data_IF_960825419193
#
_entry.id   IF_960825419193
#
_cell.length_a   1.000
_cell.length_b   1.000
_cell.length_c   1.000
_cell.angle_alpha   90.00
_cell.angle_beta   90.00
_cell.angle_gamma   90.00
#
_symmetry.space_group_name_H-M   'P 1'
#
loop_
_entity.id
_entity.type
_entity.pdbx_description
1 polymer ?
#
# COMPACT_ATOMS: atom_id res chain seq x y z
N UNK A 1 15.55 -34.10 -8.71
CA UNK A 1 14.15 -32.93 -8.58
C UNK A 1 14.15 -32.40 -7.26
N UNK A 2 14.16 -33.17 -6.29
CA UNK A 2 14.17 -32.08 -4.57
C UNK A 2 14.94 -30.94 -4.26
N UNK A 3 16.06 -30.78 -5.03
CA UNK A 3 17.06 -29.77 -4.73
C UNK A 3 16.77 -28.79 -5.93
N UNK A 4 16.18 -28.92 -6.72
CA UNK A 4 15.42 -27.93 -8.29
C UNK A 4 14.64 -27.15 -7.25
N UNK A 5 13.68 -27.81 -6.69
CA UNK A 5 12.09 -27.19 -6.37
C UNK A 5 12.87 -26.58 -4.99
N UNK A 6 13.71 -27.14 -4.27
CA UNK A 6 14.38 -25.48 -3.15
C UNK A 6 14.80 -24.91 -3.50
N UNK A 7 15.75 -24.66 -4.94
CA UNK A 7 16.46 -23.91 -5.36
C UNK A 7 15.29 -22.65 -5.83
N UNK A 8 14.52 -23.17 -6.37
CA UNK A 8 13.35 -21.87 -6.98
C UNK A 8 12.23 -22.00 -5.88
N UNK A 9 11.97 -22.24 -4.77
CA UNK A 9 11.37 -21.87 -3.31
C UNK A 9 12.51 -20.82 -2.93
N UNK A 10 13.67 -21.02 -2.71
CA UNK A 10 14.40 -20.41 -2.37
C UNK A 10 14.80 -18.72 -3.15
N UNK A 11 14.68 -18.66 -4.51
CA UNK A 11 14.89 -17.76 -5.13
C UNK A 11 13.41 -16.96 -5.38
N UNK A 12 12.64 -17.28 -5.00
CA UNK A 12 10.99 -16.80 -5.04
C UNK A 12 11.00 -16.29 -3.67
N UNK A 13 11.58 -16.49 -2.41
CA UNK A 13 11.72 -16.49 -1.39
C UNK A 13 12.30 -14.87 -0.91
N UNK A 14 13.69 -15.07 -1.79
CA UNK A 14 14.79 -13.60 -1.39
C UNK A 14 13.92 -13.08 -2.63
N UNK A 15 13.49 -13.09 -3.80
CA UNK A 15 12.69 -11.92 -4.65
C UNK A 15 11.82 -11.05 -4.10
N UNK A 16 10.96 -11.93 -3.21
CA UNK A 16 9.95 -11.70 -2.87
C UNK A 16 10.41 -10.63 -1.38
N UNK A 17 11.35 -11.02 -0.99
CA UNK A 17 12.01 -10.43 0.44
C UNK A 17 12.46 -9.14 0.22
N UNK A 18 13.21 -9.53 -1.00
CA UNK A 18 13.84 -8.14 -1.34
C UNK A 18 12.83 -6.95 -2.06
N UNK A 19 12.11 -7.20 -2.27
CA UNK A 19 11.13 -6.54 -3.06
C UNK A 19 9.74 -6.04 -1.81
N UNK A 20 9.77 -6.74 -0.87
CA UNK A 20 8.66 -6.55 -0.35
C UNK A 20 9.64 -5.78 1.31
N UNK A 21 10.74 -5.40 0.82
CA UNK A 21 11.30 -5.42 2.14
C UNK A 21 11.80 -3.61 2.28
N UNK A 22 11.13 -2.79 1.26
CA UNK A 22 10.63 -1.64 1.20
C UNK A 22 9.40 -1.03 2.11
N UNK A 23 8.02 -2.01 1.88
CA UNK A 23 6.85 -2.16 2.06
C UNK A 23 7.26 -2.64 3.67
N UNK A 24 7.67 -3.44 3.76
CA UNK A 24 8.27 -3.38 6.24
C UNK A 24 8.34 -2.37 6.89
N UNK A 25 8.83 -1.00 5.51
CA UNK A 25 8.99 -0.10 6.32
C UNK A 25 7.65 0.60 6.94
N UNK A 26 6.68 0.38 6.33
CA UNK A 26 5.66 0.83 6.25
C UNK A 26 4.49 -0.09 7.50
N UNK A 27 5.06 -0.76 7.97
CA UNK A 27 4.78 -1.77 8.81
C UNK A 27 5.57 -1.00 10.20
N UNK A 28 5.92 -0.32 10.44
CA UNK A 28 7.41 -0.26 11.43
C UNK A 28 6.17 1.00 12.79
N UNK A 29 4.94 1.77 12.09
CA UNK A 29 4.58 2.32 13.08
C UNK A 29 3.47 1.47 13.93
N UNK A 30 3.39 0.26 13.03
CA UNK A 30 2.23 -0.99 14.06
C UNK A 30 2.87 -2.34 14.35
N UNK A 31 3.96 -1.94 14.61
CA UNK A 31 4.78 -3.12 15.17
C UNK A 31 5.87 -2.69 16.05
N UNK A 32 5.13 -1.46 16.74
CA UNK A 32 6.29 -0.32 17.65
C UNK A 32 5.80 -1.33 19.28
N UNK A 33 7.17 -1.19 20.03
CA UNK A 33 7.09 -1.69 21.41
C UNK A 33 6.01 -1.22 22.11
N UNK A 34 5.52 0.02 21.98
CA UNK A 34 5.01 0.36 23.29
C UNK A 34 3.25 0.45 23.08
N UNK A 35 2.51 -0.74 21.68
CA UNK A 35 1.28 -1.24 21.08
C UNK A 35 1.40 -2.54 22.05
N UNK A 36 -0.03 -3.11 22.72
CA UNK A 36 -0.05 -4.33 23.20
C UNK A 36 0.17 -5.82 22.16
N UNK A 37 0.79 -6.58 22.81
CA UNK A 37 0.96 -8.38 21.88
C UNK A 37 -0.06 -8.18 20.71
N UNK A 38 -0.82 -8.63 21.37
CA UNK A 38 -2.31 -9.24 20.34
C UNK A 38 -2.27 -8.01 19.06
N UNK A 39 -2.51 -6.83 19.53
CA UNK A 39 -2.32 -5.86 18.71
C UNK A 39 -1.60 -5.90 17.49
N UNK A 40 0.05 -5.78 17.61
CA UNK A 40 1.28 -6.31 16.91
C UNK A 40 1.42 -7.07 16.38
N UNK A 41 0.70 -8.67 16.46
CA UNK A 41 0.54 -9.89 16.45
C UNK A 41 -0.99 -9.96 15.27
N UNK A 42 -1.81 -9.15 15.43
CA UNK A 42 -2.95 -8.95 14.51
C UNK A 42 -2.60 -8.16 13.38
N UNK A 43 -1.34 -6.90 13.64
CA UNK A 43 -1.43 -6.48 12.22
C UNK A 43 -0.43 -7.09 11.19
N UNK A 44 0.62 -7.79 11.87
CA UNK A 44 1.25 -8.92 11.75
C UNK A 44 0.49 -10.10 10.54
N UNK A 45 -0.24 -11.20 11.39
CA UNK A 45 -1.20 -11.19 10.51
C UNK A 45 -1.72 -10.89 9.39
N UNK A 46 -2.51 -9.52 9.09
CA UNK A 46 -2.71 -8.71 8.52
C UNK A 46 -2.17 -8.58 7.17
N UNK A 47 -0.85 -8.14 7.27
CA UNK A 47 -0.05 -8.00 6.82
C UNK A 47 0.97 -9.34 5.79
N UNK A 48 0.66 -11.07 6.56
CA UNK A 48 0.59 -11.84 6.28
C UNK A 48 -0.16 -12.40 5.06
N UNK A 49 -1.00 -12.07 5.75
CA UNK A 49 -2.53 -12.33 5.11
C UNK A 49 -3.22 -11.88 3.32
N UNK A 50 -2.55 -10.13 3.61
CA UNK A 50 -2.49 -9.68 2.70
C UNK A 50 -1.82 -9.40 1.28
N UNK A 51 -0.57 -9.86 1.78
CA UNK A 51 0.73 -10.49 0.47
C UNK A 51 0.40 -11.25 0.07
N UNK A 52 -0.41 -12.55 0.95
CA UNK A 52 -0.67 -13.59 -0.09
C UNK A 52 -2.06 -13.80 -0.60
N UNK A 53 -2.49 -13.23 -0.64
CA UNK A 53 -3.94 -12.40 -1.43
C UNK A 53 -3.43 -11.76 -2.64
N UNK A 54 -2.83 -10.71 -2.67
CA UNK A 54 -2.05 -10.56 -3.26
C UNK A 54 -1.11 -11.35 -4.24
N UNK A 55 -0.53 -12.44 -3.93
CA UNK A 55 0.31 -13.71 -5.05
C UNK A 55 -0.89 -14.63 -5.72
N UNK A 56 -1.84 -14.77 -4.45
CA UNK A 56 -2.74 -15.36 -5.38
C UNK A 56 -3.75 -14.77 -6.57
N UNK A 57 -3.81 -13.43 -6.24
CA UNK A 57 -4.25 -12.68 -7.05
C UNK A 57 -3.37 -12.35 -8.32
N UNK A 58 -2.21 -12.24 -8.50
CA UNK A 58 -1.69 -12.23 -9.63
C UNK A 58 -1.29 -14.01 -10.13
N UNK A 59 -1.25 -14.75 -9.42
CA UNK A 59 -1.77 -16.31 -10.20
C UNK A 59 -2.56 -16.61 -10.83
N UNK A 60 -3.86 -15.77 -10.13
CA UNK A 60 -5.29 -16.23 -10.73
C UNK A 60 -5.25 -15.61 -12.18
N UNK A 61 -4.20 -14.07 -11.99
CA UNK A 61 -4.28 -13.39 -13.51
C UNK A 61 -3.58 -13.38 -14.52
N UNK A 62 -2.69 -14.58 -14.09
CA UNK A 62 -1.48 -15.23 -15.21
C UNK A 62 -2.15 -16.65 -15.68
N UNK A 63 -2.95 -16.96 -14.41
CA UNK A 63 -3.74 -18.45 -15.35
C UNK A 63 -5.03 -17.65 -15.96
N UNK A 64 -5.68 -17.22 -15.90
CA UNK A 64 -6.94 -16.32 -16.69
C UNK A 64 -5.96 -15.70 -17.55
N UNK A 65 -4.75 -15.05 -18.24
CA UNK A 65 -3.88 -14.30 -18.96
C UNK A 65 -3.86 -15.85 -20.38
N UNK A 66 -2.86 -16.92 -19.74
CA UNK A 66 -2.33 -18.27 -20.35
C UNK A 66 -3.97 -18.58 -20.84
N UNK A 67 -4.86 -18.95 -20.16
CA UNK A 67 -6.20 -19.66 -20.58
C UNK A 67 -6.57 -18.85 -21.72
N UNK A 68 -6.23 -17.47 -21.97
CA UNK A 68 -7.32 -16.54 -23.27
C UNK A 68 -6.17 -16.64 -24.20
N UNK A 69 -5.19 -16.98 -23.82
CA UNK A 69 -4.42 -16.84 -25.09
C UNK A 69 -4.09 -17.88 -25.80
N UNK A 70 -4.41 -19.61 -25.17
CA UNK A 70 -4.60 -20.69 -25.27
C UNK A 70 -6.22 -21.06 -25.87
N UNK A 71 -6.96 -20.13 -25.82
CA UNK A 71 -8.37 -20.04 -26.25
C UNK A 71 -7.90 -19.48 -27.80
N UNK A 72 -7.22 -18.42 -28.00
CA UNK A 72 -7.26 -17.72 -28.95
C UNK A 72 -6.82 -18.33 -30.23
N UNK A 73 -5.35 -19.11 -29.73
CA UNK A 73 -4.69 -19.84 -30.44
C UNK A 73 -5.48 -20.74 -32.00
N UNK A 74 -6.65 -21.35 -31.19
CA UNK A 74 -7.35 -22.15 -32.81
C UNK A 74 -8.16 -21.27 -33.29
N UNK A 75 -8.09 -20.45 -32.91
CA UNK A 75 -9.25 -19.08 -34.31
C UNK A 75 -8.31 -18.07 -34.81
N UNK A 76 -7.37 -18.02 -35.04
CA UNK A 76 -6.82 -17.27 -36.31
C UNK A 76 -5.44 -16.42 -36.22
N UNK A 77 -4.46 -16.23 -37.21
CA UNK A 77 -3.18 -15.54 -37.02
C UNK A 77 -3.42 -14.18 -36.98
N UNK A 78 -3.96 -14.02 -35.83
CA UNK A 78 -3.54 -12.60 -35.17
C UNK A 78 -2.27 -12.32 -34.55
N UNK A 79 -1.51 -11.40 -35.20
CA UNK A 79 -0.25 -11.35 -34.46
C UNK A 79 -0.27 -10.43 -33.46
N UNK A 80 -0.45 -11.03 -32.35
CA UNK A 80 -0.74 -9.82 -30.84
C UNK A 80 0.06 -8.67 -30.82
N UNK A 81 0.54 -7.70 -30.52
CA UNK A 81 1.66 -6.81 -29.75
C UNK A 81 2.08 -7.58 -28.92
N UNK A 82 3.45 -7.10 -28.93
CA UNK A 82 4.38 -7.59 -27.77
C UNK A 82 3.40 -8.06 -26.47
N UNK A 83 3.63 -9.37 -25.93
CA UNK A 83 2.90 -9.50 -24.64
C UNK A 83 3.12 -8.50 -23.59
N UNK A 84 4.68 -8.01 -23.92
CA UNK A 84 5.39 -7.35 -22.20
C UNK A 84 4.48 -6.19 -22.48
N UNK A 85 4.22 -5.31 -23.32
CA UNK A 85 3.75 -4.38 -23.56
C UNK A 85 2.33 -3.73 -23.09
N UNK A 86 1.46 -4.95 -23.24
CA UNK A 86 0.12 -5.09 -22.88
C UNK A 86 0.19 -5.18 -21.32
N UNK A 87 1.14 -6.49 -20.91
CA UNK A 87 1.43 -6.60 -19.40
C UNK A 87 1.55 -4.89 -18.55
N UNK A 88 2.82 -4.44 -19.42
CA UNK A 88 2.89 -3.71 -18.93
C UNK A 88 1.92 -1.98 -18.94
N UNK A 89 1.19 -1.75 -20.00
CA UNK A 89 0.29 -1.01 -19.60
C UNK A 89 -0.63 -1.02 -18.79
N UNK A 90 -1.09 -2.51 -18.86
CA UNK A 90 -2.06 -3.12 -17.51
C UNK A 90 -1.78 -2.61 -15.89
N UNK A 91 -0.46 -2.58 -15.75
CA UNK A 91 0.62 -2.57 -14.21
C UNK A 91 0.27 -0.99 -14.35
N UNK A 92 1.06 0.06 -15.39
CA UNK A 92 0.60 1.08 -15.40
C UNK A 92 -0.39 1.84 -15.24
N UNK A 93 -2.06 1.41 -15.98
CA UNK A 93 -2.70 1.66 -15.88
C UNK A 93 -3.27 1.17 -14.47
N UNK A 94 -3.59 0.19 -13.48
CA UNK A 94 -3.89 0.02 -12.50
C UNK A 94 -2.73 0.89 -11.73
N UNK A 95 -1.63 1.22 -11.81
CA UNK A 95 -0.90 2.04 -10.74
C UNK A 95 -1.33 3.61 -10.46
N UNK A 96 -1.51 3.94 -12.11
CA UNK A 96 -2.33 5.09 -11.50
C UNK A 96 -3.67 5.18 -11.18
N UNK A 97 -5.15 4.02 -11.45
CA UNK A 97 -6.36 4.57 -10.68
C UNK A 97 -5.63 4.71 -9.12
N UNK A 98 -4.95 3.67 -8.70
CA UNK A 98 -4.77 3.97 -7.22
C UNK A 98 -4.01 5.16 -6.86
N UNK A 99 -3.05 5.87 -7.59
CA UNK A 99 -2.99 7.01 -7.11
C UNK A 99 -3.58 8.07 -7.16
N UNK A 100 -4.61 7.71 -8.49
CA UNK A 100 -5.70 8.90 -8.59
C UNK A 100 -7.12 8.69 -6.97
N UNK A 101 -6.89 7.38 -6.46
CA UNK A 101 -7.70 7.06 -5.93
C UNK A 101 -7.29 7.20 -4.55
N UNK A 102 -5.99 7.43 -4.26
CA UNK A 102 -5.36 8.25 -3.00
C UNK A 102 -5.45 9.25 -3.15
N UNK A 103 -4.88 10.01 -4.39
CA UNK A 103 -5.54 11.60 -4.39
C UNK A 103 -6.85 12.22 -3.41
N UNK A 104 -7.82 11.81 -4.60
CA UNK A 104 -9.07 11.98 -4.42
C UNK A 104 -9.19 11.49 -2.61
N UNK A 105 -9.21 10.44 -2.54
CA UNK A 105 -9.24 10.34 -0.68
C UNK A 105 -8.45 11.67 0.13
N UNK A 106 -7.63 11.61 -0.05
CA UNK A 106 -6.65 12.85 0.59
C UNK A 106 -7.25 14.39 0.51
N UNK A 107 -7.73 14.19 -1.19
CA UNK A 107 -8.63 15.89 -1.41
C UNK A 107 -10.13 15.94 -0.62
N UNK A 108 -10.87 14.62 -0.06
CA UNK A 108 -12.16 15.16 0.32
C UNK A 108 -11.72 14.74 1.45
N UNK A 109 -10.54 13.69 2.54
CA UNK A 109 -10.75 14.46 3.77
C UNK A 109 -10.10 15.89 3.80
N UNK A 110 -9.02 16.66 3.03
CA UNK A 110 -8.78 17.83 3.37
C UNK A 110 -9.93 18.85 3.28
N UNK A 111 -11.28 18.18 2.55
CA UNK A 111 -12.46 19.14 2.44
C UNK A 111 -13.18 19.16 3.27
N UNK A 112 -13.51 18.02 4.55
CA UNK A 112 -14.14 17.26 5.28
C UNK A 112 -13.23 18.30 6.73
N UNK A 113 -12.62 18.29 6.67
CA UNK A 113 -11.90 19.39 7.58
C UNK A 113 -11.86 20.63 7.46
N UNK A 114 -12.10 20.96 6.25
CA UNK A 114 -12.35 23.04 6.15
C UNK A 114 -13.79 23.17 6.22
N UNK A 115 -14.51 21.88 5.89
CA UNK A 115 -16.29 22.15 6.55
C UNK A 115 -16.30 21.93 8.04
N UNK A 116 -15.65 21.03 8.68
CA UNK A 116 -15.62 20.81 10.34
C UNK A 116 -15.00 22.24 10.78
N UNK A 117 -13.91 23.14 10.05
CA UNK A 117 -13.47 24.52 10.50
C UNK A 117 -14.82 25.38 10.75
N UNK A 118 -15.13 25.21 9.29
CA UNK A 118 -16.22 26.51 8.87
C UNK A 118 -17.39 26.30 9.63
N UNK A 119 -18.07 25.10 9.92
CA UNK A 119 -19.00 25.40 11.04
C UNK A 119 -18.77 25.72 12.51
N UNK A 120 -17.48 25.69 12.93
CA UNK A 120 -16.85 25.30 14.67
C UNK A 120 -17.08 27.15 14.81
N UNK A 121 -16.40 27.44 13.33
CA UNK A 121 -16.60 29.30 13.27
C UNK A 121 -17.77 30.23 13.45
N UNK A 122 -18.81 29.14 12.66
CA UNK A 122 -19.94 30.16 13.08
C UNK A 122 -20.27 29.98 14.31
N UNK A 123 -20.37 28.74 14.70
CA UNK A 123 -21.12 28.48 15.89
C UNK A 123 -20.31 29.25 17.13
N UNK A 124 -19.15 29.26 17.01
CA UNK A 124 -17.95 30.38 17.86
C UNK A 124 -18.59 32.16 17.61
N UNK A 125 -19.18 32.63 16.51
CA UNK A 125 -19.38 33.79 16.16
C UNK A 125 -21.27 33.66 16.59
N UNK A 126 -21.96 32.58 16.69
CA UNK A 126 -23.18 33.14 17.21
C UNK A 126 -22.70 32.77 18.86
N UNK A 127 -22.31 31.99 19.20
CA UNK A 127 -21.88 31.34 20.79
C UNK A 127 -21.90 33.38 21.18
N UNK A 128 -20.57 33.63 20.67
CA UNK A 128 -20.02 35.18 20.95
C UNK A 128 -21.08 36.40 20.89
N UNK A 129 -21.99 36.21 20.12
CA UNK A 129 -23.05 36.80 20.08
C UNK A 129 -24.41 37.08 20.71
N UNK A 130 -24.71 35.63 21.05
CA UNK A 130 -24.95 35.47 22.14
C UNK A 130 -25.00 35.46 23.64
N UNK A 131 -23.58 35.43 24.17
CA UNK A 131 -22.86 35.77 25.11
C UNK A 131 -22.46 37.02 25.72
N UNK A 132 -22.93 37.72 24.66
CA UNK A 132 -22.39 39.44 24.56
C UNK A 132 -23.47 39.95 24.86
N UNK A 133 -24.87 39.29 24.62
CA UNK A 133 -26.03 39.61 25.33
C UNK A 133 -26.19 39.53 26.62
N UNK A 134 -25.74 39.02 27.20
CA UNK A 134 -26.06 38.33 28.67
C UNK A 134 -25.23 38.45 29.81
N UNK A 135 -23.67 39.27 29.19
CA UNK A 135 -22.34 39.38 30.06
C UNK A 135 -22.55 41.27 30.68
N UNK A 136 -23.83 41.55 30.57
CA UNK A 136 -24.05 42.76 31.32
C UNK A 136 -24.42 42.61 33.17
N UNK A 137 -24.35 40.62 33.20
CA UNK A 137 -25.05 40.60 35.06
C UNK A 137 -24.47 39.62 34.95
N UNK A 138 -23.33 40.11 36.24
CA UNK A 138 -23.15 38.94 37.36
C UNK A 138 -21.47 38.18 36.94
N UNK A 139 -20.85 38.20 37.49
CA UNK A 139 -18.63 37.84 37.75
C UNK A 139 -18.86 36.19 37.24
N UNK A 140 -17.95 36.16 35.94
CA UNK A 140 -17.62 34.99 35.77
C UNK A 140 -16.55 34.07 36.57
N UNK A 141 -16.96 32.59 36.54
CA UNK A 141 -16.53 32.12 37.72
C UNK A 141 -14.98 31.17 36.37
N UNK A 142 -14.02 31.38 36.65
CA UNK A 142 -13.27 30.18 34.98
C UNK A 142 -13.37 29.04 34.86
N UNK A 143 -14.71 28.95 33.60
CA UNK A 143 -14.50 27.16 33.86
C UNK A 143 -12.93 26.60 32.78
N UNK A 144 -12.04 25.82 33.44
CA UNK A 144 -11.32 25.09 33.26
C UNK A 144 -12.54 23.53 32.09
N UNK A 145 -12.57 23.85 31.38
CA UNK A 145 -12.59 22.39 30.19
C UNK A 145 -12.54 22.99 28.63
N UNK A 146 -12.71 21.37 27.74
CA UNK A 146 -12.97 21.07 26.84
C UNK A 146 -11.83 21.26 26.28
N UNK A 147 -10.35 20.59 26.30
CA UNK A 147 -9.55 20.72 25.11
C UNK A 147 -8.96 19.47 24.86
N UNK A 148 -9.69 18.26 24.60
CA UNK A 148 -9.95 17.21 24.12
C UNK A 148 -9.89 16.58 22.93
N UNK A 149 -10.21 17.50 21.72
CA UNK A 149 -10.99 17.22 20.62
C UNK A 149 -9.41 17.01 19.65
N UNK A 150 -8.20 17.04 19.71
CA UNK A 150 -7.18 16.40 18.96
C UNK A 150 -6.35 14.94 19.23
N UNK A 151 -7.49 14.23 19.80
CA UNK A 151 -6.96 13.10 19.97
C UNK A 151 -7.29 12.20 18.74
N UNK A 152 -6.47 12.08 18.07
CA UNK A 152 -5.74 11.63 16.32
C UNK A 152 -6.29 10.05 17.26
N UNK A 153 -7.46 9.30 16.73
CA UNK A 153 -7.43 8.06 17.32
C UNK A 153 -6.06 7.06 17.23
N UNK A 154 -5.57 6.71 18.03
CA UNK A 154 -4.38 6.96 18.40
C UNK A 154 -3.97 5.17 18.32
N UNK A 155 -5.30 4.25 17.82
CA UNK A 155 -5.30 3.24 17.31
C UNK A 155 -5.45 3.18 15.55
N UNK A 156 -4.01 2.49 15.30
CA UNK A 156 -3.71 1.96 14.04
C UNK A 156 -5.37 0.97 13.56
N UNK A 157 -5.62 1.68 12.45
CA UNK A 157 -7.01 1.17 12.05
C UNK A 157 -6.07 -0.17 11.05
N UNK A 158 -6.93 -1.00 11.47
CA UNK A 158 -6.53 -2.27 10.42
C UNK A 158 -6.85 -2.05 8.67
N UNK A 159 -7.67 -1.53 8.39
CA UNK A 159 -8.07 -0.45 6.92
C UNK A 159 -6.41 0.01 6.67
N UNK A 160 -5.64 0.47 7.44
CA UNK A 160 -4.40 1.49 7.45
C UNK A 160 -3.44 0.36 6.42
N UNK A 161 -3.49 -0.69 8.08
CA UNK A 161 -2.57 -1.85 7.19
C UNK A 161 -2.57 -2.49 6.06
N UNK A 162 -3.94 -2.80 5.62
CA UNK A 162 -3.90 -3.46 4.31
C UNK A 162 -3.89 -2.21 3.11
N UNK A 163 -4.22 -1.37 3.25
CA UNK A 163 -4.12 -0.11 2.40
C UNK A 163 -2.69 -0.14 2.07
N UNK A 164 -1.85 0.03 3.19
CA UNK A 164 -0.09 0.12 2.97
C UNK A 164 0.15 -1.34 2.96
N UNK A 165 0.19 -2.13 2.84
CA UNK A 165 0.83 -3.30 2.65
C UNK A 165 0.34 -3.78 1.07
N UNK A 166 -0.85 -3.19 0.24
CA UNK A 166 -1.57 -3.25 -1.17
C UNK A 166 -0.67 -2.29 -1.76
N UNK A 167 -0.33 -1.32 -1.24
CA UNK A 167 0.24 -0.17 -1.83
C UNK A 167 1.82 -0.73 -2.06
N UNK A 168 2.53 -0.72 -1.10
CA UNK A 168 3.48 -1.14 -1.35
C UNK A 168 4.01 -2.63 -1.96
N UNK A 169 3.11 -3.55 -2.04
CA UNK A 169 3.16 -4.97 -3.06
C UNK A 169 2.68 -4.65 -4.44
N UNK A 170 2.25 -3.42 -5.05
CA UNK A 170 2.09 -2.89 -6.14
C UNK A 170 3.71 -3.16 -7.23
N UNK A 171 4.02 -2.78 -6.96
CA UNK A 171 5.51 -3.40 -7.84
C UNK A 171 5.40 -4.78 -7.79
N UNK A 172 5.42 -5.77 -7.25
CA UNK A 172 4.62 -6.92 -7.21
C UNK A 172 4.15 -7.49 -8.02
N UNK A 173 2.80 -6.73 -8.19
CA UNK A 173 1.74 -6.92 -8.99
C UNK A 173 1.93 -7.07 -10.08
N UNK A 174 2.93 -6.05 -10.37
CA UNK A 174 3.45 -6.05 -12.20
C UNK A 174 4.19 -6.71 -12.57
N UNK A 175 5.66 -7.31 -11.76
CA UNK A 175 6.58 -8.04 -12.51
C UNK A 175 5.99 -9.62 -12.03
N UNK A 176 5.30 -10.10 -10.81
CA UNK A 176 5.06 -11.71 -10.66
C UNK A 176 4.16 -11.92 -12.31
N UNK A 177 3.06 -11.28 -12.23
CA UNK A 177 2.75 -12.38 -13.56
C UNK A 177 4.05 -12.03 -15.19
N UNK A 178 4.71 -11.80 -14.79
CA UNK A 178 5.91 -11.75 -16.04
C UNK A 178 6.95 -12.99 -15.60
N UNK A 179 7.21 -12.83 -14.38
CA UNK A 179 7.61 -14.39 -13.81
C UNK A 179 6.83 -15.59 -13.90
N UNK A 180 5.74 -15.87 -13.69
CA UNK A 180 4.90 -16.94 -14.00
C UNK A 180 5.10 -17.14 -15.21
N UNK A 181 4.55 -16.50 -16.35
CA UNK A 181 4.72 -16.27 -17.65
C UNK A 181 6.00 -16.59 -18.56
N UNK A 182 6.94 -16.17 -18.08
CA UNK A 182 8.39 -16.67 -18.07
C UNK A 182 9.10 -17.96 -17.84
N UNK A 183 7.45 -18.74 -16.94
CA UNK A 183 8.53 -20.23 -16.38
C UNK A 183 8.99 -20.06 -15.28
N UNK A 184 9.98 -19.05 -14.58
CA UNK A 184 11.34 -18.75 -13.66
C UNK A 184 10.52 -19.85 -12.63
N UNK A 185 9.34 -19.24 -11.93
CA UNK A 185 8.85 -19.57 -10.84
C UNK A 185 7.34 -20.39 -11.20
N UNK A 186 6.84 -21.63 -10.13
CA UNK A 186 5.50 -22.13 -10.37
C UNK A 186 4.35 -21.50 -9.79
N UNK A 187 3.15 -21.77 -9.89
CA UNK A 187 2.74 -20.87 -9.09
C UNK A 187 2.72 -20.94 -7.36
N UNK A 188 3.07 -22.51 -7.06
CA UNK A 188 2.90 -22.90 -5.87
C UNK A 188 4.49 -22.32 -5.29
N UNK A 189 5.26 -22.29 -5.84
CA UNK A 189 6.68 -21.82 -5.60
C UNK A 189 6.76 -19.99 -5.05
N UNK A 190 5.66 -19.33 -6.03
CA UNK A 190 5.53 -17.82 -6.06
C UNK A 190 4.57 -17.78 -4.68
N UNK A 191 3.65 -18.58 -4.34
CA UNK A 191 2.81 -18.31 -2.78
C UNK A 191 3.60 -18.50 -1.91
N UNK A 192 4.01 -19.91 -1.76
CA UNK A 192 4.91 -20.04 -0.97
C UNK A 192 6.22 -19.16 -0.41
N UNK A 193 6.77 -18.89 -1.84
CA UNK A 193 7.99 -18.03 -1.10
C UNK A 193 7.79 -16.60 -0.78
N UNK A 194 6.28 -16.03 -1.57
CA UNK A 194 5.78 -14.68 -0.64
C UNK A 194 5.34 -15.22 0.83
N UNK A 195 4.86 -16.10 1.23
CA UNK A 195 4.74 -16.30 2.84
C UNK A 195 5.77 -16.36 3.80
N UNK A 196 6.88 -17.13 3.04
CA UNK A 196 8.15 -17.45 3.94
C UNK A 196 8.83 -15.25 3.87
N UNK A 197 9.05 -15.16 2.63
CA UNK A 197 9.32 -13.64 3.10
C UNK A 197 8.66 -12.81 3.34
N UNK A 198 7.01 -12.83 3.66
CA UNK A 198 6.24 -12.09 4.66
C UNK A 198 6.53 -12.10 6.30
N UNK A 199 6.96 -13.85 6.26
CA UNK A 199 7.52 -14.05 7.90
C UNK A 199 8.95 -13.62 8.05
N UNK A 200 9.81 -13.41 7.12
CA UNK A 200 11.25 -13.09 7.47
C UNK A 200 11.14 -11.31 7.41
N UNK A 201 10.45 -10.86 6.75
CA UNK A 201 10.06 -9.62 6.42
C UNK A 201 9.22 -9.25 7.79
N UNK A 202 8.45 -9.72 8.32
CA UNK A 202 7.68 -9.25 10.00
C UNK A 202 8.86 -9.95 10.74
N UNK A 203 9.32 -10.71 11.29
CA UNK A 203 10.74 -11.00 11.75
C UNK A 203 11.40 -10.02 12.30
N UNK A 204 12.08 -9.31 10.65
CA UNK A 204 13.24 -8.48 10.88
C UNK A 204 12.54 -7.57 11.08
N UNK A 205 11.24 -6.64 10.82
CA UNK A 205 10.38 -5.09 11.23
C UNK A 205 10.23 -5.51 12.65
N UNK A 206 10.19 -6.24 13.31
CA UNK A 206 9.12 -6.76 14.83
C UNK A 206 10.40 -7.08 15.73
N UNK A 207 11.71 -7.39 15.02
CA UNK A 207 12.80 -7.40 16.05
C UNK A 207 13.68 -6.46 16.14
N UNK A 208 14.08 -6.02 14.64
CA UNK A 208 15.34 -5.25 14.12
C UNK A 208 14.80 -3.76 14.27
N UNK A 209 14.04 -2.85 13.33
CA UNK A 209 13.54 -2.47 12.60
C UNK A 209 12.73 -1.22 14.06
N UNK A 210 11.33 -1.62 14.78
CA UNK A 210 11.64 -1.70 15.73
C UNK A 210 12.26 -1.11 17.15
N UNK A 211 13.62 -1.17 17.03
CA UNK A 211 14.44 -1.05 18.14
C UNK A 211 14.85 0.45 17.36
N UNK A 212 14.71 0.71 15.72
CA UNK A 212 15.63 1.96 15.19
C UNK A 212 15.21 3.11 15.22
N UNK A 213 14.71 3.81 17.04
CA UNK A 213 14.25 4.99 16.61
C UNK A 213 14.62 6.18 15.46
N UNK A 214 15.94 6.36 15.25
CA UNK A 214 16.47 7.43 14.23
C UNK A 214 15.59 7.10 12.99
N UNK A 215 15.32 5.96 12.74
CA UNK A 215 15.18 5.61 11.19
C UNK A 215 13.71 5.52 11.58
N UNK A 216 12.61 5.77 12.05
CA UNK A 216 11.58 5.87 12.42
C UNK A 216 10.95 7.36 11.99
N UNK A 217 11.85 8.24 13.20
CA UNK A 217 11.91 9.31 12.91
C UNK A 217 12.09 9.94 11.90
N UNK A 218 12.97 9.63 10.64
CA UNK A 218 13.23 10.33 9.24
C UNK A 218 11.89 9.43 8.16
N UNK A 219 11.47 8.37 8.65
CA UNK A 219 10.70 8.09 7.72
C UNK A 219 9.04 8.87 8.27
N UNK A 220 8.80 8.92 9.16
CA UNK A 220 7.81 10.20 9.10
C UNK A 220 7.14 11.22 8.60
N UNK A 221 9.04 11.77 8.27
CA UNK A 221 8.85 13.14 7.22
C UNK A 221 8.65 12.89 5.92
N UNK A 222 8.61 11.28 5.50
CA UNK A 222 8.43 11.18 3.93
C UNK A 222 7.38 11.17 3.43
N UNK A 223 6.46 12.48 2.87
CA UNK A 223 5.05 12.11 2.62
C UNK A 223 4.66 10.67 1.91
N UNK A 224 3.79 10.25 2.28
CA UNK A 224 3.33 8.73 1.24
C UNK A 224 3.62 9.41 -0.32
N UNK A 225 3.11 10.54 -0.61
CA UNK A 225 1.92 10.32 -1.70
C UNK A 225 3.29 10.68 -3.04
N UNK A 226 4.63 11.33 -2.13
CA UNK A 226 5.61 11.58 -2.97
C UNK A 226 5.68 10.39 -3.67
N UNK A 227 6.04 9.41 -2.79
CA UNK A 227 7.02 8.08 -3.54
C UNK A 227 5.66 7.07 -4.03
N UNK A 228 4.52 7.15 -4.10
CA UNK A 228 3.74 6.77 -5.03
C UNK A 228 3.47 7.92 -6.43
N UNK A 229 3.89 8.85 -6.40
CA UNK A 229 4.13 9.69 -7.46
C UNK A 229 4.46 9.72 -8.25
N UNK A 230 6.13 9.19 -7.27
CA UNK A 230 7.40 8.86 -8.39
C UNK A 230 7.65 7.59 -8.88
N UNK A 231 7.03 6.22 -8.16
CA UNK A 231 6.76 5.72 -8.96
C UNK A 231 6.09 5.07 -10.05
N UNK A 232 4.91 5.96 -10.01
CA UNK A 232 3.85 6.03 -11.31
C UNK A 232 4.62 6.60 -12.06
N UNK A 233 5.57 7.68 -12.20
CA UNK A 233 6.54 8.59 -12.94
C UNK A 233 7.19 7.61 -13.70
N UNK A 234 8.09 7.16 -12.94
CA UNK A 234 8.86 6.03 -13.67
C UNK A 234 8.08 5.17 -14.14
N UNK A 235 6.87 4.24 -13.85
CA UNK A 235 6.68 3.35 -14.53
C UNK A 235 6.29 3.92 -15.95
N UNK A 236 5.41 5.00 -16.06
CA UNK A 236 5.17 5.61 -17.36
C UNK A 236 6.02 6.09 -18.38
N UNK A 237 7.43 6.42 -17.66
CA UNK A 237 8.22 6.89 -18.46
C UNK A 237 9.34 5.47 -18.92
N UNK A 238 9.06 3.94 -18.11
CA UNK A 238 9.04 2.62 -19.01
C UNK A 238 8.76 2.39 -19.61
N UNK A 239 7.45 2.28 -19.84
CA UNK A 239 6.46 2.31 -21.19
C UNK A 239 6.57 2.81 -21.95
N UNK A 240 6.72 4.21 -22.15
CA UNK A 240 7.25 5.16 -23.20
C UNK A 240 8.46 4.87 -23.60
N UNK A 241 9.55 4.67 -23.16
CA UNK A 241 10.73 4.64 -23.88
C UNK A 241 10.59 2.96 -24.45
N UNK A 242 10.11 1.99 -23.68
CA UNK A 242 10.01 0.51 -24.45
C UNK A 242 9.08 1.00 -25.71
N UNK A 243 7.53 1.81 -25.51
CA UNK A 243 7.26 1.72 -27.11
C UNK A 243 8.13 2.69 -28.17
N UNK A 244 8.86 3.91 -27.74
CA UNK A 244 9.64 4.40 -28.75
C UNK A 244 11.10 3.66 -29.12
N UNK A 245 11.47 2.93 -28.46
CA UNK A 245 12.36 1.62 -28.97
C UNK A 245 12.04 0.84 -30.01
N UNK A 246 10.98 0.36 -29.93
CA UNK A 246 10.30 -0.96 -30.89
C UNK A 246 9.87 -0.49 -32.54
N UNK A 247 9.63 0.99 -32.18
CA UNK A 247 9.23 1.86 -33.19
C UNK A 247 10.11 1.56 -34.44
N UNK A 248 12.08 1.33 -33.84
CA UNK A 248 13.03 1.86 -34.59
C UNK A 248 13.86 0.96 -35.43
#
# INVERSE_FOLDING_TARGET
MVALSLAKLAGATVTVTLTTADDAIWLVPYTAPYLPLSTRITHGLLFILTLEVLACGCVAISSLFQWVVASKKTSSEVKWPDEEIILGSIGAGLCWVIAIALFVRKYLKKRRRAAEQGLHLSDRELHRAVTQKVSNQYGSIPSEDDNDENLVSSRPSPWAVISFTTLGALDEVSYFPSLLLGGIFTPYDLCLGTFFAACIVLAVVTLFLAQCKPLLDFLDRIPLYGIVATFATALTLGVIFDVMMNDG
#
